data_IF_139489852034
#
_entry.id   IF_139489852034
#
_cell.length_a   1.000
_cell.length_b   1.000
_cell.length_c   1.000
_cell.angle_alpha   90.00
_cell.angle_beta   90.00
_cell.angle_gamma   90.00
#
_symmetry.space_group_name_H-M   'P 1'
#
loop_
_entity.id
_entity.type
_entity.pdbx_description
1 polymer ?
#
# COMPACT_ATOMS: atom_id res chain seq x y z
N UNK A 1 45.58 -96.72 -58.44
CA UNK A 1 43.94 -96.92 -58.94
C UNK A 1 43.22 -96.56 -58.60
N UNK A 2 42.04 -95.98 -59.07
CA UNK A 2 40.71 -95.86 -59.04
C UNK A 2 40.49 -94.54 -57.95
N UNK A 3 40.43 -93.13 -58.34
CA UNK A 3 39.07 -92.34 -59.31
C UNK A 3 38.33 -92.17 -57.94
N UNK A 4 37.58 -91.02 -57.82
CA UNK A 4 36.89 -90.16 -57.73
C UNK A 4 35.71 -89.93 -56.87
N UNK A 5 35.14 -89.27 -56.40
CA UNK A 5 34.24 -87.96 -56.22
C UNK A 5 33.57 -87.55 -54.98
N UNK A 6 32.97 -86.45 -54.78
CA UNK A 6 33.14 -85.22 -53.74
C UNK A 6 31.12 -85.84 -53.15
N UNK A 7 30.35 -85.04 -52.49
CA UNK A 7 31.03 -84.19 -51.59
C UNK A 7 30.09 -84.27 -50.02
N UNK A 8 30.14 -83.16 -49.42
CA UNK A 8 29.12 -81.96 -49.12
C UNK A 8 29.24 -81.93 -47.32
N UNK A 9 29.01 -80.83 -46.74
CA UNK A 9 28.89 -80.06 -45.89
C UNK A 9 29.36 -80.40 -44.54
N UNK A 10 30.12 -79.60 -43.28
CA UNK A 10 29.31 -78.16 -43.04
C UNK A 10 30.34 -77.60 -42.14
N UNK A 11 30.55 -75.93 -42.13
CA UNK A 11 30.95 -75.56 -40.52
C UNK A 11 31.80 -75.52 -39.85
N UNK A 12 32.42 -73.94 -38.93
CA UNK A 12 33.14 -73.59 -38.34
C UNK A 12 34.72 -73.62 -38.82
N UNK A 13 35.53 -72.72 -38.17
CA UNK A 13 34.88 -71.19 -37.71
C UNK A 13 35.96 -69.80 -38.04
N UNK A 14 35.22 -68.64 -37.89
CA UNK A 14 35.85 -67.46 -38.52
C UNK A 14 36.99 -67.02 -37.31
N UNK A 15 37.92 -66.33 -37.74
CA UNK A 15 38.64 -65.56 -37.06
C UNK A 15 39.09 -64.32 -38.69
N UNK A 16 38.49 -62.80 -37.99
CA UNK A 16 39.54 -62.13 -38.51
C UNK A 16 38.99 -59.95 -38.20
N UNK A 17 39.68 -59.48 -37.39
CA UNK A 17 39.48 -57.97 -37.30
C UNK A 17 39.17 -56.86 -38.43
N UNK A 18 38.22 -55.93 -38.26
CA UNK A 18 38.33 -54.87 -38.96
C UNK A 18 37.67 -53.85 -37.78
N UNK A 19 38.53 -52.51 -37.91
CA UNK A 19 38.70 -51.45 -37.05
C UNK A 19 37.34 -50.73 -36.94
N UNK A 20 36.04 -50.46 -36.15
CA UNK A 20 35.47 -49.52 -35.62
C UNK A 20 36.01 -47.88 -34.94
N UNK A 21 35.97 -46.92 -35.64
CA UNK A 21 35.96 -45.37 -34.83
C UNK A 21 34.24 -45.49 -33.92
N UNK A 22 34.77 -46.14 -32.66
CA UNK A 22 33.31 -45.45 -31.91
C UNK A 22 33.24 -43.61 -31.62
N UNK A 23 32.82 -43.24 -32.47
CA UNK A 23 32.24 -42.02 -31.69
C UNK A 23 31.46 -42.04 -29.95
N UNK A 24 32.47 -41.50 -29.69
CA UNK A 24 31.68 -41.00 -28.60
C UNK A 24 30.29 -40.35 -28.06
N UNK A 25 29.69 -41.35 -27.25
CA UNK A 25 28.26 -40.13 -27.41
C UNK A 25 28.68 -38.76 -26.72
N UNK A 26 28.35 -37.36 -27.44
CA UNK A 26 28.07 -36.60 -26.81
C UNK A 26 27.27 -36.28 -26.05
N UNK A 27 27.49 -35.84 -24.10
CA UNK A 27 27.11 -36.00 -23.79
C UNK A 27 26.28 -34.44 -23.41
N UNK A 28 24.87 -34.61 -23.79
CA UNK A 28 24.05 -33.52 -24.05
C UNK A 28 24.14 -33.36 -22.47
N UNK A 29 25.04 -32.44 -22.31
CA UNK A 29 25.28 -31.97 -20.76
C UNK A 29 23.70 -31.20 -20.50
N UNK A 30 23.46 -31.67 -19.48
CA UNK A 30 21.98 -31.07 -18.95
C UNK A 30 22.02 -29.62 -18.65
N UNK A 31 21.97 -29.03 -19.57
CA UNK A 31 22.21 -27.47 -19.14
C UNK A 31 21.32 -26.90 -18.54
N UNK A 32 21.26 -26.58 -17.32
CA UNK A 32 20.26 -26.38 -16.29
C UNK A 32 20.04 -25.02 -17.21
N UNK A 33 18.88 -25.10 -17.51
CA UNK A 33 18.00 -23.18 -18.03
C UNK A 33 18.86 -22.71 -16.19
N UNK A 34 19.19 -21.34 -16.68
CA UNK A 34 19.48 -20.30 -15.60
C UNK A 34 18.33 -20.04 -15.11
N UNK A 35 18.64 -20.39 -13.64
CA UNK A 35 17.12 -19.82 -12.71
C UNK A 35 15.96 -18.38 -13.57
N UNK A 36 14.85 -18.90 -13.85
CA UNK A 36 13.69 -18.53 -14.56
C UNK A 36 13.78 -17.09 -13.20
N UNK A 37 14.14 -15.83 -13.29
CA UNK A 37 13.38 -15.21 -12.42
C UNK A 37 11.88 -14.43 -12.95
N UNK A 38 11.36 -15.13 -11.96
CA UNK A 38 9.70 -15.08 -12.62
C UNK A 38 9.64 -13.72 -11.93
N UNK A 39 8.52 -12.81 -12.47
CA UNK A 39 8.03 -11.31 -11.95
C UNK A 39 6.63 -11.93 -11.51
N UNK A 40 6.63 -11.60 -10.26
CA UNK A 40 5.58 -11.53 -9.65
C UNK A 40 4.60 -10.38 -9.49
N UNK A 41 3.55 -11.03 -9.98
CA UNK A 41 2.32 -9.84 -9.91
C UNK A 41 0.61 -10.43 -9.27
N UNK A 42 0.75 -9.27 -7.89
CA UNK A 42 -0.29 -9.39 -7.35
C UNK A 42 -1.65 -8.51 -8.26
N UNK A 43 -2.80 -9.15 -8.43
CA UNK A 43 -3.89 -8.71 -9.19
C UNK A 43 -4.95 -8.60 -7.88
N UNK A 44 -5.55 -7.07 -8.15
CA UNK A 44 -7.25 -7.63 -7.54
C UNK A 44 -8.08 -7.38 -8.44
N UNK A 45 -9.28 -8.04 -8.79
CA UNK A 45 -10.31 -7.83 -9.40
C UNK A 45 -11.76 -7.43 -8.48
N UNK A 46 -12.02 -6.48 -9.19
CA UNK A 46 -13.46 -6.22 -8.82
C UNK A 46 -14.79 -5.78 -9.76
N UNK A 47 -15.74 -6.10 -9.60
CA UNK A 47 -17.01 -5.60 -10.68
C UNK A 47 -17.38 -4.38 -10.39
N UNK A 48 -18.23 -3.70 -11.41
CA UNK A 48 -19.02 -2.47 -11.37
C UNK A 48 -19.04 -1.90 -10.43
N UNK A 49 -19.56 -2.62 -8.79
CA UNK A 49 -20.50 -2.05 -7.54
C UNK A 49 -19.25 -2.62 -6.81
N UNK A 50 -17.82 -2.62 -7.39
CA UNK A 50 -16.70 -2.42 -5.77
C UNK A 50 -16.45 -3.76 -5.63
N UNK A 51 -17.35 -4.91 -5.75
CA UNK A 51 -16.72 -6.42 -4.97
C UNK A 51 -16.09 -7.12 -5.54
N UNK A 52 -15.10 -7.51 -5.24
CA UNK A 52 -14.16 -7.98 -5.26
C UNK A 52 -14.64 -9.53 -5.99
N UNK A 53 -14.25 -10.09 -7.34
CA UNK A 53 -14.63 -10.99 -7.82
C UNK A 53 -13.61 -11.79 -7.85
N UNK A 54 -13.94 -13.33 -7.45
CA UNK A 54 -13.04 -14.65 -6.80
C UNK A 54 -13.62 -15.58 -8.30
N UNK A 55 -12.60 -16.54 -7.85
CA UNK A 55 -13.06 -17.79 -9.01
C UNK A 55 -12.20 -17.57 -10.57
N UNK A 56 -11.76 -16.07 -10.88
CA UNK A 56 -11.09 -16.21 -12.34
C UNK A 56 -9.82 -17.00 -12.25
N UNK A 57 -9.62 -17.91 -13.37
CA UNK A 57 -8.91 -19.09 -13.76
C UNK A 57 -7.72 -18.29 -14.75
N UNK A 58 -6.18 -19.18 -15.03
CA UNK A 58 -5.42 -18.17 -15.68
C UNK A 58 -5.80 -17.63 -17.06
N UNK A 59 -6.90 -18.77 -17.75
CA UNK A 59 -6.89 -18.11 -19.29
C UNK A 59 -8.26 -16.78 -19.04
N UNK A 60 -8.33 -16.27 -17.84
CA UNK A 60 -9.15 -15.34 -18.02
C UNK A 60 -8.26 -13.91 -18.01
N UNK A 61 -7.32 -13.73 -17.72
CA UNK A 61 -6.04 -12.95 -17.58
C UNK A 61 -5.16 -12.70 -18.86
N UNK A 62 -4.84 -11.47 -19.10
CA UNK A 62 -3.79 -11.34 -20.04
C UNK A 62 -2.96 -10.42 -19.21
N UNK A 63 -1.84 -10.39 -19.25
CA UNK A 63 -0.27 -9.55 -18.47
C UNK A 63 0.63 -8.99 -20.03
N UNK A 64 0.60 -7.64 -19.87
CA UNK A 64 1.84 -7.38 -20.75
C UNK A 64 2.77 -6.70 -20.21
N UNK A 65 4.45 -6.66 -21.15
CA UNK A 65 5.30 -6.57 -19.99
C UNK A 65 5.79 -5.22 -21.62
N UNK A 66 6.04 -3.85 -20.98
CA UNK A 66 6.18 -2.97 -21.61
C UNK A 66 5.50 -3.11 -23.13
N UNK A 67 4.21 -3.68 -23.35
CA UNK A 67 3.05 -3.36 -24.18
C UNK A 67 3.09 -4.89 -24.84
N UNK A 68 4.29 -5.83 -24.80
CA UNK A 68 4.62 -7.25 -25.34
C UNK A 68 3.74 -7.93 -24.24
N UNK A 69 2.89 -8.90 -24.92
CA UNK A 69 1.63 -10.03 -24.10
C UNK A 69 2.70 -11.11 -23.93
N UNK A 70 2.77 -11.56 -22.49
CA UNK A 70 3.51 -11.96 -21.41
C UNK A 70 2.91 -13.90 -21.77
N UNK A 71 3.77 -14.78 -21.58
CA UNK A 71 2.77 -16.13 -21.05
C UNK A 71 3.15 -16.33 -19.82
N UNK A 72 1.72 -16.46 -19.14
CA UNK A 72 1.74 -16.78 -17.77
C UNK A 72 2.30 -18.01 -17.06
N UNK A 73 3.21 -18.06 -16.13
CA UNK A 73 3.89 -19.13 -15.88
C UNK A 73 3.52 -19.83 -14.93
N UNK A 74 3.17 -18.95 -13.71
CA UNK A 74 2.59 -19.39 -12.80
C UNK A 74 1.19 -18.63 -11.90
N UNK A 75 0.21 -18.98 -11.70
CA UNK A 75 -1.21 -18.61 -11.29
C UNK A 75 -1.58 -18.98 -10.01
N UNK A 76 -2.05 -18.16 -8.80
CA UNK A 76 -2.90 -18.78 -8.39
C UNK A 76 -3.73 -18.06 -7.83
N UNK A 77 -5.10 -18.39 -7.49
CA UNK A 77 -6.35 -17.89 -7.21
C UNK A 77 -6.62 -18.10 -5.66
N UNK A 78 -5.71 -19.00 -4.90
CA UNK A 78 -5.84 -19.86 -3.68
C UNK A 78 -5.71 -18.59 -2.18
N UNK A 79 -5.89 -18.16 -1.51
CA UNK A 79 -5.24 -17.38 -0.57
C UNK A 79 -3.84 -17.62 0.13
N UNK A 80 -3.00 -17.28 -0.68
CA UNK A 80 -1.36 -17.09 0.09
C UNK A 80 -1.11 -16.34 1.38
N UNK A 81 -0.23 -16.76 2.39
CA UNK A 81 -0.14 -15.86 3.62
C UNK A 81 0.47 -15.00 3.16
N UNK A 82 0.57 -14.04 3.92
CA UNK A 82 1.24 -12.41 3.81
C UNK A 82 1.87 -12.40 5.11
N UNK A 83 3.17 -12.01 4.41
CA UNK A 83 4.05 -11.04 5.56
C UNK A 83 4.01 -9.50 5.22
N UNK A 84 3.21 -8.90 6.48
CA UNK A 84 2.69 -7.88 6.88
C UNK A 84 3.33 -6.88 8.13
N UNK A 85 3.86 -5.85 7.16
CA UNK A 85 4.22 -4.71 8.22
C UNK A 85 2.59 -3.84 8.54
N UNK A 86 2.48 -3.33 9.84
CA UNK A 86 1.81 -2.69 10.45
C UNK A 86 2.58 -1.25 10.74
N UNK A 87 1.98 -0.18 10.49
CA UNK A 87 2.73 0.88 10.96
C UNK A 87 1.59 2.06 11.04
N UNK A 88 1.96 2.57 12.52
CA UNK A 88 1.28 2.79 12.94
C UNK A 88 1.63 4.44 13.57
N UNK A 89 0.91 5.34 12.90
CA UNK A 89 1.60 7.18 13.21
C UNK A 89 0.83 7.11 14.55
N UNK A 90 1.59 7.72 15.78
CA UNK A 90 1.67 8.40 17.05
C UNK A 90 2.10 9.41 17.19
N UNK A 91 1.96 10.74 15.85
CA UNK A 91 2.36 11.97 16.49
C UNK A 91 0.90 12.62 17.18
N UNK A 92 1.61 14.21 17.22
CA UNK A 92 0.74 15.16 18.08
C UNK A 92 -1.25 15.08 17.75
N UNK A 93 -1.12 14.91 16.41
CA UNK A 93 -2.50 15.10 15.76
C UNK A 93 -3.78 13.50 16.24
N UNK A 94 -2.91 12.31 16.57
CA UNK A 94 -3.48 11.42 16.90
C UNK A 94 -4.07 11.40 18.32
N UNK A 95 -5.41 12.25 18.98
CA UNK A 95 -5.57 12.09 20.39
C UNK A 95 -6.14 10.89 20.78
N UNK A 96 -6.38 10.51 22.46
CA UNK A 96 -5.91 9.35 22.86
C UNK A 96 -7.43 8.93 22.13
N UNK A 97 -8.58 9.31 22.17
CA UNK A 97 -9.74 8.74 21.13
C UNK A 97 -9.55 7.76 19.99
N UNK A 98 -9.19 8.78 18.96
CA UNK A 98 -8.48 8.59 17.65
C UNK A 98 -7.26 7.52 18.04
N UNK A 99 -6.03 7.41 18.69
CA UNK A 99 -5.43 6.25 19.05
C UNK A 99 -6.15 4.89 19.69
N UNK A 100 -6.82 4.98 20.71
CA UNK A 100 -7.87 3.96 21.09
C UNK A 100 -8.49 3.17 20.09
N UNK A 101 -9.24 4.05 19.12
CA UNK A 101 -9.83 3.34 18.30
C UNK A 101 -8.56 2.53 17.46
N UNK A 102 -7.95 3.45 16.44
CA UNK A 102 -6.81 2.87 16.12
C UNK A 102 -5.88 1.38 16.83
N UNK A 103 -5.64 1.31 17.61
CA UNK A 103 -5.73 0.19 18.43
C UNK A 103 -6.55 -0.71 18.22
N UNK A 104 -7.49 -0.75 18.54
CA UNK A 104 -8.44 -1.41 18.37
C UNK A 104 -9.10 -2.20 16.92
N UNK A 105 -9.07 -1.60 15.92
CA UNK A 105 -8.78 -1.83 14.61
C UNK A 105 -7.79 -3.21 14.38
N UNK A 106 -6.34 -2.61 14.85
CA UNK A 106 -5.65 -3.43 14.71
C UNK A 106 -5.81 -4.50 15.41
N UNK A 107 -5.98 -4.61 16.95
CA UNK A 107 -6.48 -5.83 17.41
C UNK A 107 -7.34 -6.75 16.15
N UNK A 108 -8.63 -6.31 16.05
CA UNK A 108 -9.86 -7.14 15.45
C UNK A 108 -8.95 -7.57 13.94
N UNK A 109 -8.08 -6.78 12.92
CA UNK A 109 -7.35 -7.38 12.24
C UNK A 109 -6.28 -8.29 12.41
N UNK A 110 -5.89 -8.25 13.13
CA UNK A 110 -4.73 -9.28 13.68
C UNK A 110 -5.30 -10.72 14.15
N UNK A 111 -6.58 -10.32 14.79
CA UNK A 111 -7.44 -11.61 15.20
C UNK A 111 -8.32 -11.99 14.80
N UNK A 112 -8.80 -11.88 14.24
CA UNK A 112 -10.12 -11.71 13.53
C UNK A 112 -9.98 -12.06 11.76
N UNK A 113 -9.01 -11.04 11.20
CA UNK A 113 -9.18 -11.04 9.74
C UNK A 113 -7.99 -11.46 9.14
N UNK A 114 -6.64 -11.93 9.94
CA UNK A 114 -5.42 -12.52 9.09
C UNK A 114 -5.90 -13.88 9.57
N UNK A 115 -4.87 -14.42 8.61
CA UNK A 115 -4.74 -16.14 8.54
C UNK A 115 -3.53 -16.41 9.85
N UNK A 116 -3.97 -17.42 10.63
CA UNK A 116 -2.83 -18.27 11.51
C UNK A 116 -1.23 -17.73 10.69
N UNK A 117 -1.27 -18.34 9.47
CA UNK A 117 0.12 -18.44 8.95
C UNK A 117 0.93 -17.18 8.41
N UNK A 118 0.08 -16.02 8.21
CA UNK A 118 0.54 -14.93 8.50
C UNK A 118 1.76 -14.29 9.14
N UNK A 119 2.45 -13.55 8.91
CA UNK A 119 3.50 -12.96 9.98
C UNK A 119 3.49 -11.10 10.38
N UNK A 120 3.52 -11.33 11.45
CA UNK A 120 3.38 -9.77 11.08
C UNK A 120 4.79 -8.76 11.61
N UNK A 121 5.15 -7.54 11.87
CA UNK A 121 5.80 -6.54 12.66
C UNK A 121 4.98 -5.41 12.63
N UNK A 122 5.87 -5.16 13.76
CA UNK A 122 5.04 -3.68 13.98
C UNK A 122 5.77 -2.55 14.61
N UNK A 123 5.61 -1.56 13.45
CA UNK A 123 6.28 -0.43 13.76
C UNK A 123 5.45 0.86 14.15
N UNK A 124 5.50 1.65 14.97
CA UNK A 124 5.33 3.01 15.09
C UNK A 124 6.18 4.09 14.56
N UNK A 125 5.44 5.29 14.56
CA UNK A 125 6.20 6.27 13.97
C UNK A 125 5.55 7.60 14.29
N UNK A 126 6.44 8.93 14.71
CA UNK A 126 6.19 10.08 15.00
C UNK A 126 7.13 11.04 14.16
N UNK A 127 8.07 11.48 14.82
CA UNK A 127 9.20 13.08 14.34
C UNK A 127 10.17 11.50 13.54
N UNK A 128 10.37 10.67 14.45
CA UNK A 128 11.08 9.31 13.98
C UNK A 128 10.13 7.90 14.04
N UNK A 129 10.48 6.83 12.80
CA UNK A 129 9.58 5.50 13.10
C UNK A 129 11.01 5.01 13.91
N UNK A 130 9.90 3.82 14.36
CA UNK A 130 10.60 2.28 15.48
C UNK A 130 10.04 1.59 15.24
N UNK A 131 11.27 0.86 15.21
CA UNK A 131 10.35 -0.91 15.31
C UNK A 131 10.24 -1.52 16.58
N UNK A 132 9.16 -1.53 17.06
CA UNK A 132 8.66 -1.91 18.25
C UNK A 132 8.34 -3.75 18.58
N UNK A 133 8.28 -4.01 17.84
CA UNK A 133 8.08 -5.87 17.45
C UNK A 133 8.72 -6.17 15.82
N UNK A 134 9.85 -6.55 15.72
CA UNK A 134 9.75 -8.07 14.50
C UNK A 134 9.39 -8.72 13.80
N UNK A 135 9.25 -9.35 13.14
CA UNK A 135 8.98 -10.81 12.27
C UNK A 135 8.45 -11.60 13.76
N UNK A 136 6.88 -12.04 13.80
CA UNK A 136 6.35 -13.04 14.55
C UNK A 136 4.73 -13.59 13.75
N UNK A 137 4.90 -14.49 14.16
CA UNK A 137 3.46 -15.37 14.64
C UNK A 137 2.45 -15.03 15.71
N UNK A 138 3.00 -14.32 16.30
CA UNK A 138 2.44 -13.75 17.34
C UNK A 138 1.68 -13.39 17.92
N UNK A 139 0.17 -12.92 17.67
CA UNK A 139 -0.48 -11.88 17.40
C UNK A 139 -0.66 -10.99 18.90
N UNK A 140 -0.43 -11.77 20.17
CA UNK A 140 0.05 -10.97 21.21
C UNK A 140 0.81 -10.18 21.42
N UNK A 141 2.43 -10.58 20.57
CA UNK A 141 3.46 -9.38 20.13
C UNK A 141 2.90 -7.97 19.86
N UNK A 142 2.40 -8.19 19.24
CA UNK A 142 1.75 -7.26 18.06
C UNK A 142 0.98 -6.28 18.84
N UNK A 143 -0.17 -7.33 19.08
CA UNK A 143 -1.32 -5.91 20.45
C UNK A 143 -0.26 -5.61 20.96
N UNK A 144 0.58 -6.11 22.22
CA UNK A 144 1.57 -5.73 23.21
C UNK A 144 1.68 -4.29 22.74
N UNK A 145 2.62 -4.35 21.92
CA UNK A 145 3.72 -3.12 21.01
C UNK A 145 2.48 -2.55 20.89
N UNK A 146 1.70 -2.39 19.81
CA UNK A 146 0.59 -1.30 19.66
C UNK A 146 0.05 -1.13 20.85
N UNK A 147 -0.46 -1.54 22.32
CA UNK A 147 -0.72 -1.33 23.39
C UNK A 147 -0.22 -0.27 24.23
N UNK A 148 1.43 -0.60 23.73
CA UNK A 148 2.59 0.25 24.84
C UNK A 148 2.43 2.04 23.98
N UNK A 149 2.04 2.23 22.58
CA UNK A 149 2.01 3.42 22.33
C UNK A 149 1.76 4.76 22.75
N UNK A 150 2.24 5.74 22.33
CA UNK A 150 1.52 7.22 22.76
C UNK A 150 1.65 8.24 21.97
N UNK A 151 0.95 9.12 21.82
CA UNK A 151 0.90 10.14 20.43
C UNK A 151 2.04 11.30 21.09
N UNK A 152 2.96 11.83 20.35
CA UNK A 152 4.04 12.37 20.57
C UNK A 152 4.58 13.01 19.30
N UNK A 153 5.28 14.19 19.32
CA UNK A 153 5.87 14.64 17.77
C UNK A 153 5.10 14.85 16.70
N UNK A 154 5.78 15.06 15.61
CA UNK A 154 5.28 15.13 14.33
C UNK A 154 4.95 14.19 13.76
N UNK A 155 5.02 14.29 12.41
CA UNK A 155 4.68 12.64 10.77
C UNK A 155 5.87 12.85 10.59
N UNK A 156 6.36 11.87 10.32
CA UNK A 156 7.65 11.02 9.32
C UNK A 156 6.91 9.73 8.70
N UNK A 157 5.81 9.97 8.08
CA UNK A 157 5.36 9.13 7.27
C UNK A 157 5.91 8.43 6.13
N UNK A 158 6.85 9.58 5.27
CA UNK A 158 7.49 8.57 3.96
C UNK A 158 8.67 8.19 4.89
N UNK A 159 9.63 8.43 5.41
CA UNK A 159 10.89 7.68 6.51
C UNK A 159 10.16 6.77 7.22
N UNK A 160 8.95 6.20 7.53
CA UNK A 160 8.35 5.11 8.16
C UNK A 160 8.47 4.27 6.90
N UNK A 161 7.37 4.60 5.80
CA UNK A 161 7.58 3.51 5.02
C UNK A 161 8.71 3.26 4.32
N UNK A 162 9.54 4.04 4.17
CA UNK A 162 10.79 4.31 3.55
C UNK A 162 11.80 2.93 4.69
N UNK A 163 11.98 3.12 5.86
CA UNK A 163 12.25 2.33 6.74
C UNK A 163 11.75 0.91 6.33
N UNK A 164 10.11 0.75 6.36
CA UNK A 164 9.45 -0.03 6.80
C UNK A 164 9.77 -1.37 5.10
N UNK A 165 10.13 -0.94 4.32
CA UNK A 165 9.94 -1.83 2.34
C UNK A 165 11.54 -2.72 3.06
N UNK A 166 12.73 -2.40 2.86
CA UNK A 166 13.57 -3.30 3.31
C UNK A 166 12.84 -4.63 4.21
N UNK A 167 12.13 -4.10 5.39
CA UNK A 167 12.35 -5.09 6.56
C UNK A 167 11.03 -6.28 6.35
N UNK A 168 9.75 -5.28 5.44
CA UNK A 168 8.72 -5.91 4.50
C UNK A 168 9.57 -7.14 3.47
N UNK A 169 9.95 -6.82 2.73
CA UNK A 169 10.99 -7.07 2.10
C UNK A 169 11.71 -8.69 2.05
N UNK A 170 11.93 -8.24 3.29
CA UNK A 170 12.82 -9.85 4.22
C UNK A 170 11.98 -10.89 5.08
N UNK A 171 10.66 -10.56 4.83
CA UNK A 171 9.26 -11.53 5.42
C UNK A 171 9.89 -12.61 4.64
N UNK A 172 9.38 -14.04 4.98
CA UNK A 172 8.99 -15.59 4.69
C UNK A 172 7.71 -15.61 4.10
N UNK A 173 6.98 -15.32 3.64
CA UNK A 173 6.05 -15.45 2.85
C UNK A 173 6.11 -14.63 1.88
N UNK A 174 5.23 -15.20 -0.14
CA UNK A 174 5.53 -15.03 -0.95
C UNK A 174 4.95 -13.41 -1.04
N UNK A 175 3.90 -13.15 -0.44
CA UNK A 175 3.00 -12.10 -0.83
C UNK A 175 3.75 -11.13 0.50
N UNK A 176 4.18 -9.86 0.13
CA UNK A 176 4.80 -8.58 0.63
C UNK A 176 3.87 -7.46 1.02
N UNK A 177 3.32 -6.92 2.50
CA UNK A 177 2.81 -6.14 2.47
C UNK A 177 3.06 -4.84 3.59
N UNK A 178 2.79 -3.97 3.65
CA UNK A 178 2.76 -2.60 4.50
C UNK A 178 1.67 -2.22 4.16
N UNK A 179 1.03 -1.79 5.76
CA UNK A 179 -0.55 -1.30 6.42
C UNK A 179 0.15 -0.35 7.27
N UNK A 180 -0.27 0.88 6.65
CA UNK A 180 0.27 2.05 7.08
C UNK A 180 -1.36 2.99 7.95
N UNK A 181 -1.02 3.24 9.48
CA UNK A 181 -2.42 3.92 9.76
C UNK A 181 -1.87 5.57 10.29
N UNK A 182 -2.55 6.14 9.61
CA UNK A 182 -2.32 7.73 9.92
C UNK A 182 -3.56 8.90 9.80
N UNK A 183 -3.70 10.09 10.26
CA UNK A 183 -4.94 10.97 10.34
C UNK A 183 -3.91 12.28 10.05
N UNK A 184 -2.79 12.28 9.91
CA UNK A 184 -1.79 13.32 9.23
C UNK A 184 -1.19 13.25 7.88
N UNK A 185 -0.54 14.28 7.68
CA UNK A 185 0.46 14.84 6.52
C UNK A 185 1.69 14.78 7.09
N UNK A 186 2.59 14.05 6.03
CA UNK A 186 3.96 14.32 6.25
C UNK A 186 4.61 15.70 6.60
N UNK A 187 5.16 15.69 7.66
CA UNK A 187 5.89 16.97 8.31
C UNK A 187 7.19 17.30 8.52
N UNK A 188 7.58 15.75 8.82
CA UNK A 188 9.35 15.66 9.37
C UNK A 188 10.19 14.70 8.70
N UNK A 189 9.69 14.05 7.64
CA UNK A 189 10.18 13.71 7.15
C UNK A 189 11.86 13.83 6.29
N UNK A 190 12.53 13.17 6.19
CA UNK A 190 13.83 13.57 5.11
C UNK A 190 13.79 13.08 4.17
N UNK A 191 12.87 11.29 3.73
CA UNK A 191 13.02 11.60 2.74
C UNK A 191 11.59 11.91 1.57
N UNK A 192 12.04 12.72 0.71
CA UNK A 192 11.27 12.84 -0.25
C UNK A 192 10.14 12.38 -0.66
N UNK A 193 8.49 12.49 -1.50
CA UNK A 193 7.59 11.46 -1.65
C UNK A 193 8.43 10.67 -2.97
N UNK A 194 9.40 12.05 -3.81
CA UNK A 194 9.58 11.49 -5.00
C UNK A 194 10.66 9.76 -4.80
N UNK A 195 11.63 10.28 -3.74
CA UNK A 195 12.75 9.73 -3.34
C UNK A 195 12.08 7.82 -2.56
N UNK A 196 10.52 8.11 -2.44
CA UNK A 196 10.34 7.31 -1.59
C UNK A 196 9.79 6.29 -2.99
N UNK A 197 8.81 6.89 -3.84
CA UNK A 197 8.65 6.38 -5.10
C UNK A 197 9.47 5.21 -5.89
N UNK A 198 10.22 6.23 -6.10
CA UNK A 198 11.76 5.29 -6.23
C UNK A 198 12.09 3.94 -5.85
N UNK A 199 11.98 4.24 -4.39
CA UNK A 199 11.95 2.59 -3.46
C UNK A 199 11.13 1.64 -3.41
N UNK A 200 9.91 2.09 -3.60
CA UNK A 200 9.36 1.44 -4.35
C UNK A 200 8.85 0.88 -5.53
N UNK A 201 9.14 1.42 -6.30
CA UNK A 201 9.24 0.81 -7.62
C UNK A 201 10.03 -0.47 -8.11
N UNK A 202 11.19 -0.42 -6.76
CA UNK A 202 12.55 -1.06 -6.93
C UNK A 202 11.70 -2.08 -6.08
N UNK A 203 10.75 -2.16 -4.93
CA UNK A 203 10.53 -3.54 -4.21
C UNK A 203 9.44 -4.27 -4.69
N UNK A 204 8.95 -5.53 -4.52
CA UNK A 204 7.62 -5.76 -4.35
C UNK A 204 6.86 -5.91 -3.25
N UNK A 205 6.68 -5.01 -2.46
CA UNK A 205 6.14 -4.71 -1.30
C UNK A 205 4.59 -3.85 -1.75
N UNK A 206 3.92 -4.26 -1.32
CA UNK A 206 2.31 -3.89 -1.49
C UNK A 206 2.38 -2.68 0.00
N UNK A 207 1.65 -1.20 -0.67
CA UNK A 207 1.66 -0.42 0.62
C UNK A 207 0.13 0.10 0.53
N UNK A 208 -0.31 -0.22 1.55
CA UNK A 208 -1.82 0.20 1.59
C UNK A 208 -1.76 1.49 3.00
N UNK A 209 -2.52 2.51 2.92
CA UNK A 209 -2.65 3.00 3.33
C UNK A 209 -4.24 3.07 3.85
N UNK A 210 -4.32 3.66 5.42
CA UNK A 210 -5.62 3.75 6.23
C UNK A 210 -5.40 4.83 6.80
N UNK A 211 -6.03 5.67 6.19
CA UNK A 211 -5.84 7.38 6.18
C UNK A 211 -7.70 8.19 7.10
N UNK A 212 -7.04 8.79 8.32
CA UNK A 212 -8.29 9.03 9.07
C UNK A 212 -8.81 10.56 8.76
N UNK A 213 -9.81 10.82 8.40
CA UNK A 213 -10.44 12.52 8.34
C UNK A 213 -11.09 12.51 9.60
N UNK A 214 -10.42 13.04 10.09
CA UNK A 214 -11.39 13.37 11.83
C UNK A 214 -12.25 14.72 11.47
N UNK A 215 -13.04 14.40 10.49
CA UNK A 215 -14.23 15.45 10.23
C UNK A 215 -15.84 14.65 10.60
N UNK A 216 -16.12 14.36 11.86
CA UNK A 216 -17.40 14.51 12.06
C UNK A 216 -17.87 15.77 11.43
N UNK A 217 -18.77 15.61 10.23
CA UNK A 217 -19.61 16.50 9.68
C UNK A 217 -20.10 17.75 10.74
N UNK A 218 -19.67 18.24 11.24
CA UNK A 218 -20.58 19.29 12.22
C UNK A 218 -21.80 19.32 11.32
N UNK A 219 -23.07 18.97 11.22
CA UNK A 219 -24.16 19.66 11.01
C UNK A 219 -24.10 20.96 11.01
N UNK A 220 -24.19 21.51 9.59
CA UNK A 220 -23.96 23.10 9.33
C UNK A 220 -25.59 23.60 9.99
N UNK A 221 -25.83 23.65 11.16
CA UNK A 221 -27.36 24.08 11.14
C UNK A 221 -26.82 25.23 10.55
N UNK A 222 -27.79 25.89 9.77
CA UNK A 222 -27.39 26.86 9.41
C UNK A 222 -28.21 28.02 10.55
N UNK A 223 -27.23 28.63 11.17
CA UNK A 223 -27.87 29.47 12.21
C UNK A 223 -29.06 30.74 11.63
N UNK A 224 -30.55 30.49 11.91
CA UNK A 224 -31.13 31.25 11.65
C UNK A 224 -30.88 32.94 11.23
N UNK A 225 -31.04 33.37 10.12
CA UNK A 225 -30.32 34.74 9.65
C UNK A 225 -31.38 35.20 10.88
N UNK A 226 -31.34 36.21 12.05
CA UNK A 226 -31.60 37.00 12.63
C UNK A 226 -32.15 38.28 11.61
N UNK A 227 -33.54 38.18 11.50
CA UNK A 227 -33.93 39.22 11.28
C UNK A 227 -33.64 40.97 11.50
N UNK A 228 -33.22 41.30 10.29
CA UNK A 228 -32.32 42.88 10.47
C UNK A 228 -33.57 43.23 10.89
N UNK A 229 -33.67 43.66 12.28
CA UNK A 229 -34.48 44.85 12.72
C UNK A 229 -35.09 46.33 11.86
N UNK A 230 -36.12 46.85 12.03
CA UNK A 230 -36.17 47.55 11.17
C UNK A 230 -35.27 48.97 11.09
N UNK A 231 -34.61 49.16 10.35
CA UNK A 231 -33.88 50.74 10.33
C UNK A 231 -34.77 51.81 10.71
N UNK A 232 -34.51 52.43 12.19
CA UNK A 232 -34.77 53.68 11.93
C UNK A 232 -33.60 54.72 11.17
N UNK A 233 -34.32 55.59 10.76
CA UNK A 233 -33.29 56.75 10.43
C UNK A 233 -32.92 57.85 10.75
N UNK A 234 -31.75 58.07 11.28
CA UNK A 234 -31.62 59.21 12.05
C UNK A 234 -31.65 60.36 11.73
N UNK A 235 -32.00 61.26 11.67
CA UNK A 235 -32.18 63.07 11.21
C UNK A 235 -31.10 63.52 11.97
N UNK A 236 -30.64 63.93 10.51
CA UNK A 236 -29.29 64.80 10.80
C UNK A 236 -29.76 66.23 11.03
N UNK A 237 -29.56 67.15 12.28
CA UNK A 237 -29.90 68.37 12.63
C UNK A 237 -28.44 69.23 11.58
N UNK A 238 -28.65 69.84 11.13
CA UNK A 238 -27.85 71.29 10.27
C UNK A 238 -28.03 72.58 11.39
N UNK A 239 -26.89 73.12 11.83
CA UNK A 239 -27.01 74.05 12.73
C UNK A 239 -27.41 74.67 13.89
N UNK A 240 -26.87 75.26 14.65
CA UNK A 240 -27.67 76.15 15.78
C UNK A 240 -27.20 76.12 17.35
N UNK A 241 -26.46 77.04 17.40
CA UNK A 241 -26.05 77.24 19.44
C UNK A 241 -27.35 77.32 20.26
N UNK A 242 -27.38 76.36 20.96
CA UNK A 242 -28.62 76.56 22.24
C UNK A 242 -28.20 75.81 22.88
N UNK A 243 -28.05 75.89 24.48
CA UNK A 243 -28.04 75.09 25.56
C UNK A 243 -29.19 74.96 26.23
N UNK A 244 -29.36 73.49 26.46
CA UNK A 244 -30.44 72.57 27.48
C UNK A 244 -29.53 71.77 28.36
N UNK A 245 -30.22 71.80 29.55
CA UNK A 245 -29.54 70.95 30.46
C UNK A 245 -29.86 70.00 30.99
N UNK A 246 -28.94 69.15 31.79
CA UNK A 246 -29.33 68.11 32.86
C UNK A 246 -29.47 66.50 32.37
N UNK A 247 -28.76 65.32 32.15
CA UNK A 247 -28.70 63.85 32.45
C UNK A 247 -27.71 63.64 32.34
N UNK A 248 -27.77 62.30 33.33
CA UNK A 248 -26.53 62.10 34.14
C UNK A 248 -25.50 61.48 33.02
N UNK A 249 -24.38 60.91 33.07
CA UNK A 249 -23.28 60.88 31.73
C UNK A 249 -23.04 59.44 32.82
N UNK A 250 -22.93 58.80 31.46
CA UNK A 250 -21.74 58.05 31.78
C UNK A 250 -20.99 57.52 30.26
N UNK A 251 -19.43 57.32 30.24
CA UNK A 251 -18.89 57.62 29.27
C UNK A 251 -18.67 56.63 27.98
N UNK A 252 -18.57 57.16 26.86
CA UNK A 252 -17.66 56.96 25.93
C UNK A 252 -16.47 57.52 24.98
N UNK A 253 -16.18 57.25 24.19
CA UNK A 253 -14.81 56.08 24.24
C UNK A 253 -13.24 57.50 24.21
N UNK A 254 -12.49 56.75 23.99
CA UNK A 254 -10.97 57.07 23.76
C UNK A 254 -11.10 56.02 22.50
N UNK A 255 -10.50 56.49 21.31
CA UNK A 255 -9.88 56.16 20.45
C UNK A 255 -8.32 56.86 20.60
N UNK A 256 -7.55 55.52 20.28
CA UNK A 256 -5.72 55.61 20.79
C UNK A 256 -5.30 54.09 19.67
N UNK A 257 -4.16 54.59 19.32
CA UNK A 257 -3.37 53.27 18.38
C UNK A 257 -1.89 53.42 19.33
N UNK A 258 -1.28 52.68 19.11
CA UNK A 258 -1.16 51.05 19.03
C UNK A 258 -0.15 50.34 20.90
N UNK A 259 -0.13 49.23 20.71
CA UNK A 259 1.31 48.72 20.14
C UNK A 259 1.38 47.54 19.15
N UNK A 260 2.64 47.50 18.25
CA UNK A 260 2.87 46.58 17.60
C UNK A 260 2.66 45.35 18.45
N UNK A 261 3.01 44.26 18.47
CA UNK A 261 2.90 42.85 18.92
C UNK A 261 1.87 42.18 19.22
N UNK A 262 2.55 40.68 18.67
CA UNK A 262 1.67 39.09 19.55
C UNK A 262 0.69 39.43 18.90
N UNK A 263 0.23 38.71 17.74
CA UNK A 263 -0.67 37.72 16.87
C UNK A 263 -0.51 36.85 17.41
N UNK A 264 -1.51 36.36 18.23
CA UNK A 264 -2.27 34.81 18.55
C UNK A 264 -3.01 34.44 17.78
N UNK A 265 -2.48 33.64 16.49
CA UNK A 265 -3.13 32.99 16.06
C UNK A 265 -3.55 31.84 16.29
N UNK A 266 -4.85 31.97 16.91
CA UNK A 266 -5.92 30.30 17.18
C UNK A 266 -5.55 30.05 15.65
N UNK A 267 -4.77 28.62 15.50
CA UNK A 267 -5.15 27.69 14.12
C UNK A 267 -5.58 26.83 14.63
N UNK A 268 -6.65 27.06 14.22
CA UNK A 268 -7.77 25.90 13.92
C UNK A 268 -7.16 25.04 12.81
N UNK A 269 -6.22 24.22 12.67
CA UNK A 269 -5.83 23.31 11.16
C UNK A 269 -6.72 22.66 10.97
N UNK A 270 -7.11 22.78 9.45
CA UNK A 270 -7.78 21.65 8.77
C UNK A 270 -6.76 20.75 8.65
N UNK A 271 -6.46 20.04 9.62
CA UNK A 271 -5.50 18.44 9.13
C UNK A 271 -6.27 17.52 8.61
N UNK A 272 -6.79 17.65 7.20
CA UNK A 272 -7.15 16.81 6.10
C UNK A 272 -5.80 16.29 5.67
N UNK A 273 -6.43 14.77 5.92
CA UNK A 273 -5.08 14.06 5.06
C UNK A 273 -4.96 14.24 3.60
N UNK A 274 -3.97 14.25 2.70
CA UNK A 274 -3.54 14.58 2.17
C UNK A 274 -3.54 13.07 0.99
N UNK A 275 -4.70 13.07 0.44
CA UNK A 275 -5.33 11.56 -0.08
C UNK A 275 -4.41 11.49 -1.31
N UNK A 276 -4.12 12.79 -1.97
CA UNK A 276 -3.18 12.39 -3.38
C UNK A 276 -2.07 12.10 -3.21
N UNK A 277 -0.91 12.36 -2.07
CA UNK A 277 -0.13 12.11 -1.09
C UNK A 277 0.47 10.59 -0.91
N UNK A 278 -0.98 10.20 -0.17
CA UNK A 278 -1.42 8.43 -0.11
C UNK A 278 -1.05 7.68 -1.14
N UNK A 279 -2.44 8.18 -2.11
CA UNK A 279 -2.32 7.58 -3.70
C UNK A 279 -1.18 7.83 -4.43
N UNK A 280 -0.28 8.47 -4.90
CA UNK A 280 0.81 8.82 -4.64
C UNK A 280 2.02 7.26 -4.42
N UNK A 281 2.00 7.16 -3.58
CA UNK A 281 2.53 5.96 -2.60
C UNK A 281 2.45 4.70 -3.19
N UNK A 282 0.49 4.73 -2.64
CA UNK A 282 -0.33 2.95 -2.71
C UNK A 282 -0.39 2.66 -4.10
N UNK A 283 -0.72 3.56 -5.23
CA UNK A 283 -1.31 3.31 -6.56
C UNK A 283 -0.15 2.39 -7.20
N UNK A 284 1.09 2.61 -7.43
CA UNK A 284 2.21 2.44 -8.09
C UNK A 284 2.71 0.48 -7.25
N UNK A 285 1.91 0.14 -6.28
CA UNK A 285 2.40 -1.31 -5.70
C UNK A 285 0.73 -2.05 -6.06
N UNK A 286 0.24 -1.54 -6.58
CA UNK A 286 -1.11 -2.20 -6.65
C UNK A 286 -1.45 -2.21 -5.44
N UNK A 287 -1.31 -1.51 -3.91
CA UNK A 287 -2.06 -1.29 -3.05
C UNK A 287 -3.56 -0.23 -2.89
N UNK A 288 -3.64 0.00 -2.18
CA UNK A 288 -4.97 0.79 -1.63
C UNK A 288 -4.71 2.19 -1.15
N UNK A 289 -5.33 3.63 -1.14
CA UNK A 289 -5.50 4.28 0.11
C UNK A 289 -7.14 4.00 0.49
N UNK A 290 -7.37 4.30 1.50
CA UNK A 290 -8.76 4.39 2.09
C UNK A 290 -8.83 5.60 3.11
N UNK A 291 -9.57 6.72 2.78
CA UNK A 291 -10.04 7.44 3.73
C UNK A 291 -11.24 7.52 4.32
N UNK A 292 -11.08 6.89 5.53
CA UNK A 292 -12.18 6.84 6.55
C UNK A 292 -12.88 7.99 7.39
N UNK A 293 -13.85 8.74 7.62
CA UNK A 293 -14.59 9.96 7.91
C UNK A 293 -14.52 10.04 9.80
N UNK A 294 -13.93 8.87 10.03
CA UNK A 294 -13.99 8.88 11.37
C UNK A 294 -13.10 7.08 11.67
N UNK A 295 -12.83 7.57 13.49
CA UNK A 295 -12.13 6.04 13.77
C UNK A 295 -13.13 5.12 13.77
N UNK A 296 -14.14 5.23 14.21
CA UNK A 296 -15.52 4.29 13.92
C UNK A 296 -15.76 3.56 12.64
N UNK A 297 -15.15 4.06 11.45
CA UNK A 297 -15.24 3.24 10.26
C UNK A 297 -14.21 2.41 10.09
N UNK A 298 -12.78 2.72 10.66
CA UNK A 298 -11.54 2.21 10.82
C UNK A 298 -11.62 0.46 10.69
N UNK A 299 -12.50 -0.46 11.75
CA UNK A 299 -13.01 -1.44 11.41
C UNK A 299 -13.53 -2.19 9.82
N UNK A 300 -14.02 -1.57 9.56
CA UNK A 300 -15.15 -1.65 8.00
C UNK A 300 -13.73 -1.58 7.22
N UNK A 301 -13.08 -0.61 7.19
CA UNK A 301 -11.87 -0.33 6.02
C UNK A 301 -10.63 -1.82 6.31
N UNK A 302 -10.20 -1.95 7.69
CA UNK A 302 -9.97 -3.01 8.08
C UNK A 302 -10.13 -4.85 7.08
N UNK A 303 -11.31 -4.55 7.27
CA UNK A 303 -12.29 -5.42 6.76
C UNK A 303 -11.89 -5.97 4.89
N UNK A 304 -12.43 -4.74 4.95
CA UNK A 304 -12.20 -4.40 3.42
C UNK A 304 -10.83 -4.87 2.61
N UNK A 305 -9.95 -4.76 3.55
CA UNK A 305 -8.31 -5.14 3.13
C UNK A 305 -8.01 -6.35 3.42
N UNK A 306 -8.49 -6.48 4.36
CA UNK A 306 -8.59 -8.23 4.62
C UNK A 306 -9.09 -9.31 3.80
N UNK A 307 -10.54 -8.63 3.18
CA UNK A 307 -11.15 -9.48 2.43
C UNK A 307 -10.11 -9.33 1.08
N UNK A 308 -9.67 -7.94 0.68
CA UNK A 308 -8.70 -8.03 -0.46
C UNK A 308 -7.58 -8.73 -0.53
N UNK A 309 -6.67 -9.10 0.85
CA UNK A 309 -5.99 -9.47 1.25
C UNK A 309 -5.61 -11.41 0.75
N UNK A 310 -7.03 -11.63 1.19
CA UNK A 310 -7.40 -12.90 0.42
C UNK A 310 -7.68 -13.56 -0.26
N UNK A 311 -8.41 -12.03 -1.43
CA UNK A 311 -9.02 -12.24 -2.66
C UNK A 311 -8.27 -11.96 -3.73
N UNK A 312 -6.60 -11.65 -3.57
CA UNK A 312 -6.14 -11.64 -4.64
C UNK A 312 -5.39 -12.62 -5.48
N UNK A 313 -5.31 -12.29 -6.84
CA UNK A 313 -4.71 -13.44 -7.52
C UNK A 313 -3.01 -13.00 -8.04
N UNK A 314 -2.40 -14.24 -7.93
CA UNK A 314 -0.81 -14.42 -8.40
C UNK A 314 -0.52 -14.79 -9.30
N UNK A 315 0.14 -13.92 -10.20
CA UNK A 315 0.36 -13.93 -11.98
C UNK A 315 1.93 -13.65 -11.75
N UNK A 316 2.68 -15.27 -11.99
CA UNK A 316 4.26 -15.03 -12.50
C UNK A 316 4.28 -15.28 -14.20
N UNK A 317 5.48 -14.52 -14.46
CA UNK A 317 5.48 -14.39 -16.02
C UNK A 317 7.28 -14.63 -15.94
N UNK A 318 7.69 -15.02 -17.42
CA UNK A 318 9.10 -14.89 -17.35
C UNK A 318 9.63 -13.77 -18.44
N UNK A 319 10.49 -12.81 -17.27
CA UNK A 319 10.91 -11.58 -17.99
C UNK A 319 12.13 -12.02 -19.04
N UNK A 320 12.75 -13.08 -19.40
CA UNK A 320 13.47 -14.10 -19.82
C UNK A 320 15.17 -13.41 -19.56
N UNK A 321 15.06 -13.19 -17.85
CA UNK A 321 16.53 -12.93 -17.41
C UNK A 321 16.92 -11.61 -17.64
N UNK A 322 15.88 -11.08 -17.89
CA UNK A 322 16.63 -9.23 -17.98
C UNK A 322 16.72 -8.49 -16.53
N UNK A 323 17.89 -8.15 -16.42
CA UNK A 323 18.27 -7.50 -15.26
C UNK A 323 19.10 -5.92 -16.09
N UNK A 324 18.20 -5.00 -16.71
CA UNK A 324 19.14 -4.04 -17.31
C UNK A 324 18.93 -2.88 -16.46
N UNK A 325 18.41 -3.03 -15.19
CA UNK A 325 18.42 -1.83 -13.84
C UNK A 325 17.54 -0.78 -14.65
N UNK A 326 16.33 -1.04 -15.36
CA UNK A 326 14.93 -0.29 -15.89
C UNK A 326 14.34 -0.45 -15.59
N UNK A 327 13.04 0.72 -15.50
CA UNK A 327 11.77 0.84 -15.43
C UNK A 327 10.84 -0.46 -16.35
N UNK A 328 9.91 -0.88 -16.12
CA UNK A 328 9.66 -2.35 -17.03
C UNK A 328 8.19 -1.83 -16.63
N UNK A 329 7.00 -1.22 -17.62
CA UNK A 329 5.59 -1.34 -17.34
C UNK A 329 4.61 -2.98 -17.33
N UNK A 330 3.91 -2.86 -16.14
CA UNK A 330 3.18 -4.03 -16.27
C UNK A 330 1.91 -3.67 -16.63
N UNK A 331 1.17 -4.37 -17.22
CA UNK A 331 -0.34 -4.18 -17.47
C UNK A 331 -1.26 -5.28 -17.41
N UNK A 332 -1.97 -5.61 -15.96
CA UNK A 332 -2.80 -6.56 -16.16
C UNK A 332 -4.52 -6.67 -16.68
N UNK A 333 -4.87 -7.46 -17.49
CA UNK A 333 -6.60 -6.81 -18.04
C UNK A 333 -6.98 -8.60 -17.69
N UNK A 334 -8.16 -8.39 -17.97
CA UNK A 334 -9.30 -9.29 -17.75
C UNK A 334 -9.97 -9.42 -19.15
N UNK A 335 -10.12 -9.98 -19.35
CA UNK A 335 -10.94 -11.02 -20.94
C UNK A 335 -12.47 -10.12 -20.59
N UNK A 336 -13.07 -10.27 -19.12
CA UNK A 336 -14.48 -9.59 -19.36
C UNK A 336 -14.30 -8.28 -19.01
N UNK A 337 -14.67 -7.04 -19.78
CA UNK A 337 -15.05 -5.92 -19.80
C UNK A 337 -15.61 -5.27 -18.59
N UNK A 338 -16.48 -5.83 -17.81
CA UNK A 338 -17.01 -5.44 -16.58
C UNK A 338 -16.21 -5.59 -15.63
N UNK A 339 -15.15 -6.28 -15.38
CA UNK A 339 -14.24 -5.77 -14.15
C UNK A 339 -13.06 -5.16 -14.40
N UNK A 340 -12.55 -4.84 -13.04
CA UNK A 340 -11.68 -3.23 -13.19
C UNK A 340 -10.62 -4.00 -12.65
N UNK A 341 -9.16 -4.54 -13.43
CA UNK A 341 -8.31 -5.31 -12.24
C UNK A 341 -7.51 -3.95 -11.37
N UNK A 342 -6.47 -4.03 -10.37
CA UNK A 342 -5.54 -3.12 -9.66
C UNK A 342 -4.40 -4.10 -9.96
N UNK A 343 -3.31 -3.93 -9.98
CA UNK A 343 -2.10 -4.77 -9.65
C UNK A 343 -0.96 -3.24 -9.66
N UNK A 344 0.11 -3.63 -9.20
CA UNK A 344 1.53 -2.96 -9.55
C UNK A 344 1.44 -2.80 -11.20
N UNK A 345 2.05 -0.91 -11.04
CA UNK A 345 1.59 -0.61 -12.81
C UNK A 345 3.53 -0.79 -13.15
N UNK A 346 4.61 -1.69 -12.43
CA UNK A 346 5.84 -2.33 -13.13
C UNK A 346 6.61 -2.33 -12.08
N UNK A 347 7.98 -2.83 -12.94
CA UNK A 347 9.25 -2.89 -11.88
C UNK A 347 9.96 -2.30 -12.39
N UNK A 348 11.41 -2.24 -11.18
CA UNK A 348 12.57 -2.00 -11.94
C UNK A 348 13.96 -3.05 -11.98
N UNK A 349 13.97 -3.67 -12.96
CA UNK A 349 14.44 -5.04 -12.93
C UNK A 349 16.30 -5.30 -13.25
N UNK A 350 16.46 -5.51 -11.28
CA UNK A 350 17.87 -5.65 -10.62
C UNK A 350 18.55 -6.47 -10.55
#
# INVERSE_FOLDING_TARGET
MHSMRLPLALLAALICAAAGVVAAPQDDGFKFKSGVELVNVTATVSDDNGHFVTGLTKDDFNIFDDGEQQEIAQFSNERVPVSLGILLDTSGSMTPEKMSSAKSAIDRFIYDLLGKDDELFFMQFASVPDLLQGWTFDRRAISRAAGQVSAAGGTALYDAIAQALPIAADGRNQKKAVLVITDGNDTNSRTSVTQLRNLIRESEVMVYALGVDGNDVQTYTPQPRQPSGPRFPIPIPRGGRGRWPGFPFSPAPQIGFPPIGGGSWGRAGNEHVNENALRAVTDDTGGRTEIVRGFGDLSNATQRLADELSQQYYIGYNNGGKKDGKWHAIKVDVRNRRYTVRARKGYVAS
#
